data_IF_555991103949
#
_entry.id   IF_555991103949
#
_cell.length_a   1.000
_cell.length_b   1.000
_cell.length_c   1.000
_cell.angle_alpha   90.00
_cell.angle_beta   90.00
_cell.angle_gamma   90.00
#
_symmetry.space_group_name_H-M   'P 1'
#
loop_
_entity.id
_entity.type
_entity.pdbx_description
1 polymer ?
#
# COMPACT_ATOMS: atom_id res chain seq x y z
N UNK A 1 -29.38 6.90 -2.97
CA UNK A 1 -28.28 6.09 -3.62
C UNK A 1 -29.39 4.97 -3.81
N UNK A 2 -28.88 4.63 -5.57
CA UNK A 2 -29.50 3.88 -6.46
C UNK A 2 -28.58 2.07 -6.05
N UNK A 3 -29.16 1.01 -5.52
CA UNK A 3 -28.33 0.10 -5.17
C UNK A 3 -27.35 -0.30 -6.42
N UNK A 4 -26.91 0.32 -7.22
CA UNK A 4 -26.63 0.34 -8.45
C UNK A 4 -25.23 1.49 -8.47
N UNK A 5 -25.08 2.56 -7.88
CA UNK A 5 -24.50 3.54 -7.55
C UNK A 5 -23.47 2.61 -6.23
N UNK A 6 -24.10 2.23 -5.31
CA UNK A 6 -23.79 0.95 -4.14
C UNK A 6 -22.98 0.17 -4.93
N UNK A 7 -22.91 -0.47 -5.52
CA UNK A 7 -22.26 -1.91 -6.15
C UNK A 7 -21.18 -0.99 -7.19
N UNK A 8 -21.37 -0.29 -7.23
CA UNK A 8 -19.97 0.40 -8.38
C UNK A 8 -18.87 1.01 -6.98
N UNK A 9 -19.15 1.62 -6.34
CA UNK A 9 -18.46 1.71 -5.28
C UNK A 9 -17.34 0.94 -4.37
N UNK A 10 -18.21 -0.09 -4.21
CA UNK A 10 -18.09 -1.22 -3.67
C UNK A 10 -16.84 -2.48 -4.47
N UNK A 11 -17.32 -2.16 -5.95
CA UNK A 11 -15.82 -2.74 -6.76
C UNK A 11 -14.76 -1.84 -7.21
N UNK A 12 -15.41 -0.38 -6.77
CA UNK A 12 -13.69 0.98 -6.67
C UNK A 12 -12.72 0.23 -5.47
N UNK A 13 -13.34 -0.17 -4.51
CA UNK A 13 -12.62 -0.80 -2.92
C UNK A 13 -12.06 -1.80 -3.36
N UNK A 14 -12.87 -2.95 -3.67
CA UNK A 14 -12.32 -4.24 -4.09
C UNK A 14 -10.98 -4.10 -5.35
N UNK A 15 -11.03 -3.09 -6.10
CA UNK A 15 -9.92 -3.02 -7.34
C UNK A 15 -9.03 -2.32 -6.43
N UNK A 16 -9.27 -1.27 -6.09
CA UNK A 16 -8.24 -0.91 -5.02
C UNK A 16 -7.11 -1.60 -3.98
N UNK A 17 -7.94 -2.76 -4.01
CA UNK A 17 -7.11 -3.63 -2.57
C UNK A 17 -6.57 -4.45 -3.56
N UNK A 18 -6.91 -4.86 -4.38
CA UNK A 18 -6.21 -5.99 -5.40
C UNK A 18 -5.31 -5.07 -5.72
N UNK A 19 -4.91 -3.84 -6.66
CA UNK A 19 -3.71 -3.06 -6.83
C UNK A 19 -2.92 -2.72 -5.31
N UNK A 20 -3.43 -2.71 -4.13
CA UNK A 20 -2.70 -2.61 -2.96
C UNK A 20 -2.20 -3.82 -2.84
N UNK A 21 -2.33 -5.18 -3.47
CA UNK A 21 -1.46 -6.51 -2.84
C UNK A 21 -0.44 -6.18 -4.08
N UNK A 22 -1.06 -5.93 -5.36
CA UNK A 22 0.27 -5.71 -6.27
C UNK A 22 1.47 -5.02 -5.93
N UNK A 23 1.23 -3.74 -5.03
CA UNK A 23 2.16 -2.70 -4.36
C UNK A 23 3.21 -3.49 -3.56
N UNK A 24 2.63 -4.60 -2.98
CA UNK A 24 4.29 -4.90 -2.90
C UNK A 24 5.49 -5.58 -3.55
N UNK A 25 5.08 -6.07 -4.71
CA UNK A 25 5.85 -6.00 -5.77
C UNK A 25 6.18 -5.35 -6.67
N UNK A 26 5.25 -3.69 -6.81
CA UNK A 26 5.68 -2.87 -7.85
C UNK A 26 5.14 -1.50 -7.32
N UNK A 27 5.48 -0.54 -6.96
CA UNK A 27 5.62 0.87 -6.03
C UNK A 27 4.71 1.39 -7.48
N UNK A 28 4.20 1.79 -8.43
CA UNK A 28 3.61 1.61 -9.79
C UNK A 28 1.59 1.67 -9.42
N UNK A 29 1.67 0.27 -9.32
CA UNK A 29 0.36 -0.47 -8.80
C UNK A 29 -0.11 0.06 -7.36
N UNK A 30 0.48 0.66 -6.28
CA UNK A 30 0.06 1.52 -5.21
C UNK A 30 -0.30 2.17 -5.78
N UNK A 31 -0.27 3.35 -6.92
CA UNK A 31 -0.56 4.67 -7.22
C UNK A 31 -2.24 4.35 -7.99
N UNK A 32 -1.89 2.93 -8.86
CA UNK A 32 -3.33 2.91 -9.14
C UNK A 32 -4.41 2.66 -8.04
N UNK A 33 -4.77 1.81 -6.62
CA UNK A 33 -4.69 1.92 -5.77
C UNK A 33 -5.35 3.05 -4.67
N UNK A 34 -3.88 4.16 -4.68
CA UNK A 34 -4.71 5.44 -4.32
C UNK A 34 -5.45 5.88 -5.28
N UNK A 35 -5.43 6.10 -6.95
CA UNK A 35 -6.69 6.53 -7.35
C UNK A 35 -7.92 5.88 -7.53
N UNK A 36 -8.29 4.68 -7.23
CA UNK A 36 -9.01 3.88 -7.03
C UNK A 36 -9.88 4.81 -5.50
N UNK A 37 -9.55 4.15 -4.48
CA UNK A 37 -9.67 4.80 -3.22
C UNK A 37 -10.01 6.45 -3.34
N UNK A 38 -8.93 7.16 -3.76
CA UNK A 38 -9.26 8.85 -3.81
C UNK A 38 -11.11 8.85 -4.36
N UNK A 39 -11.10 8.05 -5.83
CA UNK A 39 -12.46 8.76 -6.38
C UNK A 39 -13.61 7.98 -5.27
N UNK A 40 -13.61 7.15 -4.74
CA UNK A 40 -14.55 7.16 -3.45
C UNK A 40 -15.01 7.82 -2.38
N UNK A 41 -13.82 8.62 -1.97
CA UNK A 41 -13.57 9.56 -1.04
C UNK A 41 -14.07 10.49 -1.41
N UNK A 42 -13.96 11.44 -2.40
CA UNK A 42 -14.70 12.65 -3.46
C UNK A 42 -16.21 11.97 -3.29
N UNK A 43 -16.64 11.36 -2.95
CA UNK A 43 -18.52 11.32 -2.95
C UNK A 43 -18.95 11.61 -1.73
N UNK A 44 -19.89 12.62 -1.43
CA UNK A 44 -20.29 13.10 -0.07
C UNK A 44 -21.23 11.76 0.57
N UNK A 45 -21.97 10.92 -0.71
CA UNK A 45 -23.04 10.33 -0.77
C UNK A 45 -22.56 8.58 -0.40
N UNK A 46 -21.49 8.89 -0.45
CA UNK A 46 -20.67 7.38 -0.07
C UNK A 46 -21.08 6.89 1.14
N UNK A 47 -21.61 5.59 1.54
CA UNK A 47 -21.66 4.71 3.20
C UNK A 47 -20.08 5.16 3.79
N UNK A 48 -20.31 5.58 5.46
CA UNK A 48 -18.97 5.74 5.87
C UNK A 48 -18.12 4.87 5.69
N UNK A 49 -18.56 3.14 6.13
CA UNK A 49 -17.66 2.40 5.80
C UNK A 49 -16.96 2.23 5.09
N UNK A 50 -17.38 2.56 3.43
CA UNK A 50 -16.73 2.50 2.41
C UNK A 50 -16.00 3.82 2.34
N UNK A 51 -16.59 4.95 2.41
CA UNK A 51 -15.09 6.10 2.62
C UNK A 51 -13.70 5.82 3.88
N UNK A 52 -14.25 4.86 5.14
CA UNK A 52 -13.36 4.33 5.97
C UNK A 52 -12.30 3.65 5.02
N UNK A 53 -12.86 2.74 4.12
CA UNK A 53 -11.86 1.59 3.66
C UNK A 53 -11.40 1.97 2.88
N UNK A 54 -11.47 3.37 1.99
CA UNK A 54 -11.14 4.07 0.80
C UNK A 54 -10.41 4.73 1.15
N UNK A 55 -10.49 5.53 2.46
CA UNK A 55 -9.08 6.40 3.44
C UNK A 55 -8.39 5.46 3.80
N UNK A 56 -8.47 4.16 4.33
CA UNK A 56 -7.42 3.12 4.83
C UNK A 56 -6.59 2.49 3.89
N UNK A 57 -7.04 2.29 2.63
CA UNK A 57 -6.31 2.12 1.26
C UNK A 57 -5.08 3.72 0.87
N UNK A 58 -5.78 4.68 0.64
CA UNK A 58 -4.90 5.54 0.45
C UNK A 58 -3.82 5.87 1.43
N UNK A 59 -3.91 6.17 2.83
CA UNK A 59 -2.78 6.39 4.14
C UNK A 59 -1.84 4.98 4.04
N UNK A 60 -2.29 4.17 3.74
CA UNK A 60 -1.28 2.90 4.25
C UNK A 60 -0.46 2.41 2.80
N UNK A 61 -0.89 2.79 1.69
CA UNK A 61 0.03 3.20 0.60
C UNK A 61 0.90 4.25 0.40
N UNK A 62 0.82 5.24 1.35
CA UNK A 62 1.27 6.63 0.86
C UNK A 62 2.30 6.07 2.23
N UNK A 63 1.96 5.44 3.27
CA UNK A 63 2.91 4.54 4.38
C UNK A 63 3.68 4.06 3.53
N UNK A 64 3.74 2.90 3.21
CA UNK A 64 4.19 1.53 2.54
C UNK A 64 5.20 2.55 1.54
N UNK A 65 5.00 3.37 0.64
CA UNK A 65 5.26 4.16 -0.26
C UNK A 65 6.53 4.90 0.05
N UNK A 66 6.61 5.65 1.28
CA UNK A 66 7.70 6.36 2.17
C UNK A 66 8.61 5.71 2.59
N UNK A 67 8.07 4.30 3.34
CA UNK A 67 9.08 3.09 3.70
C UNK A 67 10.18 2.56 2.51
N UNK A 68 9.81 2.18 1.86
CA UNK A 68 9.87 1.72 0.30
C UNK A 68 10.68 2.79 -0.28
N UNK A 69 10.70 3.91 -0.50
CA UNK A 69 11.83 4.58 -0.55
C UNK A 69 13.05 5.21 -0.33
N UNK A 70 12.84 4.99 1.33
CA UNK A 70 13.18 5.52 2.03
C UNK A 70 14.53 3.87 2.79
N UNK A 71 13.63 2.87 2.29
CA UNK A 71 14.86 1.28 2.09
C UNK A 71 15.29 1.18 0.65
N UNK A 72 15.04 2.12 -0.06
CA UNK A 72 15.91 2.06 -1.49
C UNK A 72 17.21 2.94 -1.27
N UNK A 73 16.93 3.74 -0.57
CA UNK A 73 18.42 4.90 -0.50
C UNK A 73 19.00 4.00 -0.06
N UNK A 74 18.99 3.00 0.93
CA UNK A 74 20.25 2.64 1.70
C UNK A 74 20.81 1.44 0.64
N UNK A 75 20.41 0.89 -0.76
CA UNK A 75 20.69 0.19 -1.91
C UNK A 75 22.05 0.87 -2.99
N UNK A 76 21.73 2.73 -2.58
CA UNK A 76 22.31 2.86 -3.16
C UNK A 76 24.10 2.85 -3.48
N UNK A 77 24.59 2.56 -3.03
CA UNK A 77 26.04 1.83 -2.66
C UNK A 77 26.71 0.79 -4.03
N UNK A 78 25.31 0.10 -3.83
CA UNK A 78 25.59 -1.17 -5.17
C UNK A 78 25.62 -0.42 -6.36
N UNK A 79 25.29 0.48 -6.73
CA UNK A 79 25.48 0.84 -7.78
C UNK A 79 26.67 1.52 -8.56
N UNK A 80 27.87 1.34 -7.23
CA UNK A 80 29.21 1.64 -7.37
C UNK A 80 30.47 0.17 -6.83
N UNK A 81 29.98 -0.05 -6.30
CA UNK A 81 30.84 -1.53 -5.59
C UNK A 81 29.87 -2.51 -5.24
N UNK A 82 30.61 -3.92 -5.32
CA UNK A 82 29.70 -5.10 -5.01
C UNK A 82 29.53 -4.87 -3.29
N UNK A 83 28.61 -5.90 -2.79
CA UNK A 83 28.32 -5.82 -1.91
C UNK A 83 29.12 -6.41 -0.61
N UNK A 84 30.25 -6.82 -1.05
CA UNK A 84 30.98 -7.24 -0.45
C UNK A 84 32.15 -6.89 -0.27
N UNK A 85 32.40 -5.76 -1.09
CA UNK A 85 33.53 -5.03 -1.49
C UNK A 85 33.95 -4.13 -0.39
N UNK A 86 33.75 -3.47 0.64
CA UNK A 86 33.66 -3.29 1.48
C UNK A 86 32.74 -3.26 2.68
N UNK A 87 32.58 -3.16 3.91
CA UNK A 87 32.11 -3.35 5.25
C UNK A 87 30.98 -2.45 5.18
N UNK A 88 31.25 -1.02 4.86
CA UNK A 88 30.28 -0.11 5.00
C UNK A 88 29.20 -0.62 3.73
N UNK A 89 29.47 -1.01 2.57
CA UNK A 89 28.64 -1.33 1.75
C UNK A 89 27.82 -2.57 2.06
N UNK A 90 28.53 -3.47 3.19
CA UNK A 90 27.60 -4.68 3.16
C UNK A 90 26.87 -4.52 4.31
N UNK A 91 27.06 -3.38 5.44
CA UNK A 91 26.10 -2.97 6.53
C UNK A 91 25.04 -2.17 5.83
N UNK A 92 25.39 -1.24 4.54
CA UNK A 92 24.30 -0.30 3.96
C UNK A 92 23.21 -1.04 3.51
N UNK A 93 23.40 -2.55 2.81
CA UNK A 93 22.94 -3.13 1.99
C UNK A 93 22.35 -4.53 3.12
N UNK A 94 23.00 -4.66 4.23
CA UNK A 94 22.13 -5.67 5.14
C UNK A 94 20.87 -4.76 5.47
N UNK A 95 21.07 -3.58 5.89
CA UNK A 95 20.43 -2.45 6.81
C UNK A 95 19.30 -2.21 5.71
N UNK A 96 19.28 -1.94 4.26
CA UNK A 96 18.49 -1.53 3.31
C UNK A 96 17.16 -3.10 3.23
N UNK A 97 17.90 -4.03 2.95
CA UNK A 97 17.18 -5.61 2.91
C UNK A 97 16.27 -5.69 4.28
N UNK A 98 16.37 -5.35 5.45
CA UNK A 98 16.05 -5.33 6.58
C UNK A 98 14.82 -4.34 6.78
N UNK A 99 15.04 -2.91 6.58
CA UNK A 99 13.81 -1.90 6.00
C UNK A 99 12.96 -2.24 5.44
N UNK A 100 13.10 -2.94 4.01
CA UNK A 100 13.07 -3.48 2.71
C UNK A 100 11.68 -4.59 3.33
N UNK A 101 12.23 -5.88 4.11
CA UNK A 101 11.27 -6.68 5.03
C UNK A 101 10.42 -5.92 5.89
N UNK A 102 10.59 -5.15 6.68
CA UNK A 102 9.54 -4.29 7.38
C UNK A 102 8.36 -3.29 6.58
N UNK A 103 8.92 -2.60 5.46
CA UNK A 103 8.21 -2.41 4.70
C UNK A 103 7.28 -3.39 3.81
N UNK A 104 7.64 -4.54 3.20
CA UNK A 104 6.71 -5.79 3.08
C UNK A 104 6.06 -5.82 3.96
N UNK A 105 5.93 -6.43 5.32
CA UNK A 105 5.53 -6.92 6.10
C UNK A 105 4.32 -6.42 6.81
N UNK A 106 4.91 -4.93 6.32
CA UNK A 106 3.99 -4.03 6.98
C UNK A 106 2.46 -3.59 5.90
N UNK A 107 2.90 -3.87 4.75
CA UNK A 107 1.48 -3.51 3.67
C UNK A 107 1.04 -4.64 3.57
N UNK A 108 1.20 -5.95 3.76
CA UNK A 108 0.70 -7.02 3.63
C UNK A 108 -0.02 -7.46 4.76
N UNK A 109 0.57 -7.08 6.48
CA UNK A 109 -0.72 -7.10 7.31
C UNK A 109 -1.41 -6.17 7.53
N UNK A 110 -1.09 -4.65 7.07
CA UNK A 110 -2.25 -4.05 6.89
C UNK A 110 -3.31 -4.04 5.62
N UNK A 111 -2.47 -4.81 4.20
CA UNK A 111 -3.89 -5.47 3.18
C UNK A 111 -4.48 -6.45 4.17
N UNK A 112 -3.67 -7.52 4.40
CA UNK A 112 -4.83 -8.76 5.44
C UNK A 112 -6.16 -8.14 6.27
N UNK A 113 -5.36 -6.97 7.45
CA UNK A 113 -6.79 -6.53 7.84
C UNK A 113 -7.77 -5.99 7.47
N UNK A 114 -7.25 -5.12 6.20
CA UNK A 114 -8.69 -4.01 5.05
C UNK A 114 -9.04 -4.80 4.65
N UNK A 115 -8.79 -5.88 4.03
CA UNK A 115 -9.35 -7.37 3.34
C UNK A 115 -10.65 -7.75 4.02
N UNK A 116 -10.21 -8.66 5.20
CA UNK A 116 -10.36 -8.94 6.31
C UNK A 116 -12.38 -8.27 7.05
N UNK A 117 -12.21 -7.03 6.93
CA UNK A 117 -12.99 -6.07 7.25
C UNK A 117 -13.96 -5.69 6.36
N UNK A 118 -13.22 -5.90 4.80
CA UNK A 118 -14.17 -5.15 3.68
C UNK A 118 -15.14 -6.23 3.58
N UNK A 119 -14.57 -7.73 3.08
CA UNK A 119 -15.69 -8.64 3.21
C UNK A 119 -16.52 -9.25 4.49
N UNK A 120 -16.23 -8.08 5.34
CA UNK A 120 -17.95 -8.08 6.49
C UNK A 120 -18.52 -7.01 6.10
N UNK A 121 -18.00 -6.28 5.43
CA UNK A 121 -19.08 -4.97 4.96
C UNK A 121 -18.42 -3.96 6.31
N UNK A 122 -17.97 -4.18 7.18
CA UNK A 122 -16.93 -3.35 8.21
C UNK A 122 -16.19 -2.01 7.85
N UNK A 123 -16.27 -1.09 8.38
CA UNK A 123 -15.45 0.19 8.45
C UNK A 123 -14.17 -0.19 9.44
N UNK A 124 -12.71 0.15 8.21
CA UNK A 124 -11.47 0.11 9.67
C UNK A 124 -11.37 1.10 10.38
N UNK A 125 -12.37 0.52 11.62
CA UNK A 125 -11.94 1.55 12.78
C UNK A 125 -11.41 -0.15 13.70
#
# INVERSE_FOLDING_TARGET
MTAESLAKYRRYVAISYVFMFFALFTLISGVFAYGFARKVTQIDSAEVWLQAQALWVMRTVVIYSMMAIFAALWFIPLFFYYWDTYLWVTACTVIGVVFSAIAFLYLLNAWIQGLSKFVKNKAVF
#
